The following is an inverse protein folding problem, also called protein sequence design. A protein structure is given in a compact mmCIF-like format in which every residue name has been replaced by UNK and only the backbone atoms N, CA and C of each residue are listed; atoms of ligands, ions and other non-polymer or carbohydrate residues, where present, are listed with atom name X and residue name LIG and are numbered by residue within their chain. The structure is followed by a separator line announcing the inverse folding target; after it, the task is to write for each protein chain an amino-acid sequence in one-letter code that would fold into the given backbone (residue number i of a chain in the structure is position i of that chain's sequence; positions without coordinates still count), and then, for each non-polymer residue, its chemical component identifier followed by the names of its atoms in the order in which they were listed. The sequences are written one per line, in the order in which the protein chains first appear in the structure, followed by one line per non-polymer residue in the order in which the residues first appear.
data_IF_523117749178
#
_entry.id   IF_523117749178
#
_cell.length_a   1.000
_cell.length_b   1.000
_cell.length_c   1.000
_cell.angle_alpha   90.00
_cell.angle_beta   90.00
_cell.angle_gamma   90.00
#
_symmetry.space_group_name_H-M   'P 1'
#
loop_
_entity.id
_entity.type
_entity.pdbx_description
1 polymer ?
#
# COMPACT_ATOMS: atom_id res chain seq x y z
N UNK A 1 38.17 37.77 28.39
CA UNK A 1 37.50 36.47 29.25
C UNK A 1 35.98 36.24 28.58
N UNK A 2 35.65 37.04 27.34
CA UNK A 2 34.07 37.17 27.10
C UNK A 2 34.13 36.74 25.63
N UNK A 3 34.81 35.99 25.18
CA UNK A 3 34.71 35.40 23.49
C UNK A 3 34.26 33.89 23.42
N UNK A 4 34.99 33.15 24.38
CA UNK A 4 35.04 31.95 24.49
C UNK A 4 33.61 30.92 24.75
N UNK A 5 32.44 32.02 25.40
CA UNK A 5 31.38 31.36 25.50
C UNK A 5 30.20 31.00 24.50
N UNK A 6 30.45 32.18 23.29
CA UNK A 6 29.42 31.37 22.18
C UNK A 6 29.98 30.73 21.22
N UNK A 7 30.88 30.15 21.26
CA UNK A 7 31.05 29.10 20.45
C UNK A 7 31.00 27.75 20.27
N UNK A 8 30.17 27.64 22.19
CA UNK A 8 29.60 25.98 22.47
C UNK A 8 27.91 25.97 21.91
N UNK A 9 27.46 26.81 21.99
CA UNK A 9 26.06 26.94 21.97
C UNK A 9 25.74 27.02 19.86
N UNK A 10 26.25 26.91 19.43
CA UNK A 10 25.79 26.79 17.61
C UNK A 10 26.14 25.22 17.44
N UNK A 11 26.44 24.49 18.02
CA UNK A 11 26.63 22.86 17.40
C UNK A 11 25.50 21.98 17.81
N UNK A 12 24.76 22.00 18.01
CA UNK A 12 23.56 21.32 18.70
C UNK A 12 22.29 21.31 18.22
N UNK A 13 22.35 22.10 16.58
CA UNK A 13 21.26 21.80 15.93
C UNK A 13 21.02 20.96 14.69
N UNK A 14 21.80 19.63 14.68
CA UNK A 14 21.90 18.96 13.86
C UNK A 14 21.83 17.55 13.83
N UNK A 15 20.46 17.23 15.24
CA UNK A 15 19.92 16.13 15.45
C UNK A 15 18.77 15.93 14.47
N UNK A 16 19.25 15.43 12.78
CA UNK A 16 18.10 15.61 11.96
C UNK A 16 17.91 13.89 12.05
N UNK A 17 16.35 14.03 12.67
CA UNK A 17 15.80 12.86 12.24
C UNK A 17 15.92 11.82 11.62
N UNK A 18 16.95 10.71 11.80
CA UNK A 18 16.86 9.92 10.73
C UNK A 18 15.89 8.30 10.79
N UNK A 19 14.95 8.88 11.37
CA UNK A 19 13.54 7.90 11.91
C UNK A 19 13.22 6.79 10.19
N UNK A 20 12.81 7.28 8.95
CA UNK A 20 12.15 7.29 7.90
C UNK A 20 12.76 5.86 6.80
N UNK A 21 13.68 5.58 7.70
CA UNK A 21 14.05 4.23 6.79
C UNK A 21 14.96 3.03 7.15
N UNK A 22 13.67 2.79 7.93
CA UNK A 22 13.41 1.02 8.50
C UNK A 22 12.52 0.21 7.98
N UNK A 23 11.69 0.90 7.52
CA UNK A 23 10.51 -0.09 7.40
C UNK A 23 10.84 -1.24 6.29
N UNK A 24 10.88 -0.65 5.07
CA UNK A 24 11.18 -1.86 3.95
C UNK A 24 12.25 -2.47 3.84
N UNK A 25 13.22 -2.17 3.98
CA UNK A 25 14.81 -2.91 3.99
C UNK A 25 14.57 -3.76 5.15
N UNK A 26 13.82 -3.92 6.08
CA UNK A 26 14.04 -4.92 7.04
C UNK A 26 12.82 -6.33 6.31
N UNK A 27 12.16 -5.82 5.60
CA UNK A 27 11.16 -6.85 4.61
C UNK A 27 12.00 -7.34 3.64
N UNK A 28 11.57 -9.04 3.53
CA UNK A 28 12.23 -9.81 2.77
C UNK A 28 11.96 -9.37 1.23
N UNK A 29 12.97 -10.22 0.48
CA UNK A 29 12.45 -9.82 -1.15
C UNK A 29 11.56 -10.45 -1.94
N UNK A 30 10.90 -11.37 -1.87
CA UNK A 30 9.42 -11.48 -1.46
C UNK A 30 8.29 -11.02 -1.04
N UNK A 31 8.65 -9.95 0.10
CA UNK A 31 7.46 -9.68 -0.05
C UNK A 31 6.56 -8.75 -1.33
N UNK A 32 5.12 -8.70 -0.72
CA UNK A 32 4.27 -8.06 -1.38
C UNK A 32 2.94 -7.59 -0.67
N UNK A 33 2.38 -6.49 -1.12
CA UNK A 33 0.69 -6.39 -0.92
C UNK A 33 -0.14 -6.71 -2.39
N UNK A 34 -1.26 -6.96 -2.11
CA UNK A 34 -2.21 -7.21 -3.32
C UNK A 34 -3.49 -6.31 -2.55
N UNK A 35 -4.06 -6.36 -2.96
CA UNK A 35 -5.64 -5.47 -3.28
C UNK A 35 -6.45 -6.05 -4.16
N UNK A 36 -7.55 -6.68 -3.89
CA UNK A 36 -8.79 -7.29 -4.71
C UNK A 36 -9.61 -6.50 -4.30
N UNK A 37 -10.81 -6.09 -4.97
CA UNK A 37 -11.75 -5.38 -5.09
C UNK A 37 -13.44 -6.03 -4.97
N UNK A 38 -14.19 -6.04 -4.16
CA UNK A 38 -15.16 -6.81 -4.67
C UNK A 38 -16.39 -6.11 -5.31
N UNK A 39 -17.51 -6.98 -6.05
CA UNK A 39 -18.38 -6.65 -6.52
C UNK A 39 -19.17 -5.81 -5.40
N UNK A 40 -20.53 -5.13 -5.98
CA UNK A 40 -21.59 -4.64 -5.21
C UNK A 40 -22.74 -4.70 -6.09
N UNK A 41 -23.95 -4.22 -5.74
CA UNK A 41 -25.38 -4.33 -6.00
C UNK A 41 -25.60 -3.37 -7.53
N UNK A 42 -24.38 -2.80 -8.16
CA UNK A 42 -23.85 -1.46 -9.19
C UNK A 42 -22.91 -2.02 -9.91
N UNK A 43 -22.38 -0.78 -10.57
CA UNK A 43 -20.88 -0.80 -11.33
C UNK A 43 -20.13 -0.18 -10.82
N UNK A 44 -19.25 -1.68 -9.52
CA UNK A 44 -18.34 -1.18 -8.73
C UNK A 44 -17.29 -1.74 -9.62
N UNK A 45 -16.29 -1.24 -9.79
CA UNK A 45 -14.93 -1.77 -10.22
C UNK A 45 -14.41 -3.16 -9.54
N UNK A 46 -14.26 -4.64 -10.51
CA UNK A 46 -13.34 -5.47 -9.88
C UNK A 46 -12.14 -5.94 -10.19
N UNK A 47 -11.39 -5.78 -9.70
CA UNK A 47 -9.90 -6.34 -10.06
C UNK A 47 -9.01 -6.48 -8.79
N UNK A 48 -7.99 -7.25 -9.09
CA UNK A 48 -6.54 -7.55 -8.32
C UNK A 48 -5.47 -6.80 -9.10
N UNK A 49 -4.89 -6.13 -7.91
CA UNK A 49 -3.66 -5.55 -8.27
C UNK A 49 -2.24 -6.28 -7.01
N UNK A 50 -1.72 -6.43 -7.21
CA UNK A 50 -0.64 -7.15 -6.46
C UNK A 50 0.42 -6.95 -7.11
N UNK A 51 1.63 -5.52 -6.03
CA UNK A 51 2.80 -5.04 -5.90
C UNK A 51 3.59 -6.04 -5.25
N UNK A 52 4.94 -6.66 -5.91
CA UNK A 52 5.72 -6.78 -4.97
C UNK A 52 6.93 -5.40 -4.11
N UNK A 53 7.64 -6.06 -3.51
CA UNK A 53 8.36 -4.79 -2.93
C UNK A 53 9.41 -4.39 -3.84
N UNK A 54 10.00 -5.42 -5.04
CA UNK A 54 10.98 -4.91 -6.34
C UNK A 54 10.32 -3.83 -6.84
N UNK A 55 8.61 -3.15 -6.90
CA UNK A 55 8.03 -2.57 -8.12
C UNK A 55 8.04 -3.54 -8.74
N UNK A 56 7.77 -4.74 -9.45
CA UNK A 56 6.81 -5.26 -10.13
C UNK A 56 5.46 -5.59 -9.73
N UNK A 57 4.50 -5.07 -10.36
CA UNK A 57 2.93 -4.96 -10.53
C UNK A 57 2.64 -5.37 -11.46
N UNK A 58 1.01 -6.21 -10.87
CA UNK A 58 -0.07 -7.26 -11.83
C UNK A 58 -1.10 -6.40 -11.57
N UNK A 59 -1.96 -6.29 -12.66
CA UNK A 59 -3.39 -6.25 -12.54
C UNK A 59 -4.08 -6.77 -13.35
N UNK A 60 -5.32 -7.83 -12.74
CA UNK A 60 -6.25 -8.08 -13.29
C UNK A 60 -6.99 -7.67 -13.34
N UNK A 61 -7.97 -6.88 -14.83
CA UNK A 61 -9.08 -6.17 -14.83
C UNK A 61 -10.42 -6.75 -14.40
N UNK A 62 -11.25 -6.89 -14.00
CA UNK A 62 -12.61 -7.24 -14.46
C UNK A 62 -13.65 -6.51 -14.76
N UNK A 63 -14.88 -7.01 -14.19
CA UNK A 63 -16.16 -5.91 -14.27
C UNK A 63 -16.07 -4.55 -13.62
N UNK A 64 -16.32 -3.38 -14.88
CA UNK A 64 -16.44 -2.30 -14.58
C UNK A 64 -14.86 -2.05 -14.26
N UNK A 65 -13.94 -2.13 -14.23
CA UNK A 65 -12.81 -1.80 -14.50
C UNK A 65 -12.53 -1.37 -15.51
N UNK A 66 -11.78 0.02 -15.94
CA UNK A 66 -11.31 1.20 -16.87
C UNK A 66 -10.20 0.54 -17.70
N UNK A 67 -9.52 -1.36 -17.17
CA UNK A 67 -8.75 -1.91 -17.73
C UNK A 67 -9.20 -2.89 -17.80
N UNK A 68 -9.60 -3.97 -18.39
CA UNK A 68 -10.09 -5.82 -18.24
C UNK A 68 -9.08 -6.35 -18.89
N UNK A 69 -8.29 -7.42 -18.23
CA UNK A 69 -7.89 -7.81 -18.84
C UNK A 69 -5.90 -8.13 -17.68
N UNK A 70 -5.11 -8.95 -18.29
CA UNK A 70 -3.97 -8.56 -17.55
C UNK A 70 -3.18 -7.38 -18.02
N UNK A 71 -2.43 -6.77 -16.88
CA UNK A 71 -1.27 -5.79 -16.99
C UNK A 71 -0.29 -6.30 -15.96
N UNK A 72 0.71 -5.20 -16.35
CA UNK A 72 1.99 -5.33 -15.94
C UNK A 72 2.64 -3.50 -15.86
N UNK A 73 3.24 -3.60 -14.47
CA UNK A 73 4.02 -2.32 -14.51
C UNK A 73 5.12 -2.35 -12.93
N UNK A 74 6.05 -1.39 -13.27
CA UNK A 74 7.02 -1.26 -12.20
C UNK A 74 6.86 -0.29 -11.92
N UNK A 75 6.47 -0.03 -10.73
CA UNK A 75 6.63 0.90 -10.19
C UNK A 75 8.38 1.95 -9.28
N UNK A 76 8.59 2.82 -9.45
CA UNK A 76 10.09 3.54 -9.03
C UNK A 76 9.74 3.01 -7.27
N UNK A 77 10.79 3.39 -7.10
CA UNK A 77 11.93 2.26 -5.87
C UNK A 77 11.43 3.91 -5.00
N UNK A 78 11.24 5.19 -5.32
CA UNK A 78 10.18 6.20 -4.04
C UNK A 78 8.99 5.66 -4.00
N UNK A 79 8.18 5.44 -5.12
CA UNK A 79 6.86 4.62 -4.64
C UNK A 79 6.90 3.61 -4.18
N UNK A 80 7.57 3.06 -4.22
CA UNK A 80 7.84 1.81 -2.98
C UNK A 80 8.20 1.44 -1.93
N UNK A 81 9.36 2.17 -1.24
CA UNK A 81 9.30 2.81 -0.41
C UNK A 81 8.60 3.53 0.31
N UNK A 82 7.89 4.24 -0.30
CA UNK A 82 6.99 5.50 0.58
C UNK A 82 5.91 4.21 1.15
N UNK A 83 5.38 3.35 0.06
CA UNK A 83 3.94 2.22 0.47
C UNK A 83 4.65 1.19 1.27
N UNK A 84 5.54 0.89 1.26
CA UNK A 84 5.91 0.06 2.11
C UNK A 84 6.60 0.17 3.40
N UNK A 85 6.85 1.63 3.48
CA UNK A 85 6.99 2.12 4.90
C UNK A 85 5.57 1.93 5.37
N UNK A 86 5.03 2.52 4.69
CA UNK A 86 3.40 3.11 5.37
C UNK A 86 2.48 1.69 5.73
N UNK A 87 2.94 0.44 4.97
CA UNK A 87 2.68 -0.89 5.54
C UNK A 87 3.05 -1.51 7.16
N UNK A 88 4.83 -1.12 7.05
CA UNK A 88 5.03 -1.39 7.84
C UNK A 88 4.56 -0.89 9.32
N UNK A 89 4.37 1.19 9.19
CA UNK A 89 4.16 1.79 10.26
C UNK A 89 2.14 1.03 10.77
N UNK A 90 1.85 0.87 9.57
CA UNK A 90 -0.30 0.11 10.56
C UNK A 90 0.34 -0.85 11.07
N UNK A 91 1.13 -1.50 10.88
CA UNK A 91 1.38 -3.10 12.14
C UNK A 91 0.37 -3.77 11.46
N UNK A 92 0.29 -4.47 9.55
CA UNK A 92 -0.82 -4.70 9.14
C UNK A 92 -0.99 -6.44 9.73
N UNK A 93 -0.17 -6.65 10.47
CA UNK A 93 -0.04 -8.50 10.96
C UNK A 93 -1.06 -8.47 12.39
N UNK A 94 -0.54 -7.61 13.08
CA UNK A 94 -1.79 -7.08 14.37
C UNK A 94 -3.28 -7.00 13.85
N UNK A 95 -3.83 -6.28 12.97
CA UNK A 95 -4.78 -5.74 13.04
C UNK A 95 -5.90 -6.97 12.77
N UNK A 96 -7.40 -6.20 12.84
CA UNK A 96 -8.42 -7.40 13.01
C UNK A 96 -8.39 -8.09 11.52
N UNK A 97 -8.79 -9.07 11.09
CA UNK A 97 -9.01 -9.70 9.82
C UNK A 97 -10.43 -9.49 9.02
N UNK A 98 -11.20 -8.77 9.61
CA UNK A 98 -12.52 -8.36 9.04
C UNK A 98 -12.76 -6.92 10.12
N UNK A 99 -12.87 -5.62 8.84
CA UNK A 99 -13.66 -4.72 9.49
C UNK A 99 -15.06 -4.78 8.41
N UNK A 100 -16.23 -5.04 9.36
CA UNK A 100 -17.49 -5.44 8.36
C UNK A 100 -18.78 -5.26 9.51
N UNK A 101 -19.84 -5.09 8.85
CA UNK A 101 -20.81 -4.77 9.35
C UNK A 101 -21.92 -6.06 8.65
N UNK A 102 -22.39 -7.15 9.33
CA UNK A 102 -23.17 -7.81 8.92
C UNK A 102 -24.86 -7.24 8.52
N UNK A 103 -25.14 -6.28 8.70
CA UNK A 103 -26.45 -5.35 8.45
C UNK A 103 -26.06 -4.37 7.49
N UNK A 104 -24.77 -4.44 6.69
CA UNK A 104 -24.70 -3.66 5.91
C UNK A 104 -24.57 -4.88 4.27
N UNK A 105 -25.43 -4.42 3.42
CA UNK A 105 -25.57 -5.59 2.70
C UNK A 105 -24.64 -5.23 1.42
N UNK A 106 -24.77 -3.95 0.74
CA UNK A 106 -24.75 -3.73 -0.32
C UNK A 106 -23.09 -2.73 -0.82
N UNK A 107 -22.34 -2.42 0.07
CA UNK A 107 -21.06 -2.33 -0.12
C UNK A 107 -19.89 -2.98 -0.71
N UNK A 108 -19.22 -2.42 -1.37
CA UNK A 108 -18.11 -3.88 -2.10
C UNK A 108 -17.06 -3.85 -1.11
N UNK A 109 -16.23 -4.75 -0.90
CA UNK A 109 -14.98 -4.86 -0.11
C UNK A 109 -13.54 -4.55 -0.80
N UNK A 110 -12.93 -4.03 -0.03
CA UNK A 110 -11.61 -4.06 -0.13
C UNK A 110 -10.79 -5.05 0.57
N UNK A 111 -10.48 -6.46 -0.31
CA UNK A 111 -9.55 -6.97 0.43
C UNK A 111 -8.08 -6.85 0.52
N UNK A 112 -7.46 -6.69 1.15
CA UNK A 112 -5.71 -6.07 1.50
C UNK A 112 -5.02 -7.73 1.92
N UNK A 113 -4.11 -8.39 0.85
CA UNK A 113 -3.20 -9.19 1.40
C UNK A 113 -1.70 -8.75 1.60
N UNK A 114 -1.08 -8.44 2.39
CA UNK A 114 0.04 -8.66 2.78
C UNK A 114 0.91 -9.64 3.10
N UNK A 115 2.50 -9.96 2.61
CA UNK A 115 3.15 -10.85 2.89
C UNK A 115 4.37 -10.36 3.33
N UNK A 116 4.86 -10.70 4.29
CA UNK A 116 6.46 -9.80 4.63
C UNK A 116 7.70 -10.69 4.05
N UNK A 117 7.50 -11.74 3.71
CA UNK A 117 8.01 -12.95 3.22
C UNK A 117 7.92 -14.12 4.15
N UNK A 118 7.50 -14.26 5.16
CA UNK A 118 7.51 -15.25 5.96
C UNK A 118 5.73 -15.48 6.19
N UNK A 119 5.27 -14.28 6.47
CA UNK A 119 3.84 -14.75 7.16
C UNK A 119 2.80 -13.74 6.18
N UNK A 120 1.60 -13.88 6.28
CA UNK A 120 0.65 -13.53 5.28
C UNK A 120 -0.50 -12.56 6.10
N UNK A 121 -1.31 -11.93 5.66
CA UNK A 121 -2.20 -11.07 6.34
C UNK A 121 -3.13 -10.63 5.44
N UNK A 122 -4.52 -11.60 5.38
CA UNK A 122 -5.38 -10.80 4.87
C UNK A 122 -6.47 -9.83 5.77
N UNK A 123 -6.93 -8.82 4.95
CA UNK A 123 -8.25 -7.87 6.00
C UNK A 123 -8.44 -7.57 4.85
N UNK A 124 -10.10 -7.99 5.10
CA UNK A 124 -11.32 -7.53 4.49
C UNK A 124 -12.06 -5.79 5.53
N UNK A 125 -11.74 -5.19 4.78
CA UNK A 125 -12.36 -3.83 4.71
C UNK A 125 -13.64 -3.80 3.78
N UNK A 126 -15.11 -3.52 4.83
CA UNK A 126 -15.93 -2.93 3.86
C UNK A 126 -16.79 -1.83 4.71
N UNK A 127 -16.60 -1.79 5.76
CA UNK A 127 -17.50 -1.32 6.56
C UNK A 127 -16.79 -0.90 8.35
N UNK A 128 -16.82 0.52 8.68
CA UNK A 128 -16.32 0.93 9.66
C UNK A 128 -14.87 1.18 10.06
N UNK A 129 -14.15 1.26 8.66
CA UNK A 129 -12.47 0.76 8.31
C UNK A 129 -12.47 2.00 9.09
N UNK A 130 -10.90 1.78 9.54
CA UNK A 130 -10.05 2.56 10.32
C UNK A 130 -9.87 3.81 9.71
N UNK A 131 -9.56 5.01 9.81
CA UNK A 131 -8.87 6.37 9.07
C UNK A 131 -7.50 5.64 8.17
N UNK A 132 -6.41 5.31 9.01
CA UNK A 132 -5.21 5.34 8.51
C UNK A 132 -5.36 3.95 7.62
N UNK A 133 -6.32 2.73 7.95
CA UNK A 133 -6.64 1.95 6.18
C UNK A 133 -7.37 2.20 5.41
N UNK A 134 -8.21 3.14 5.56
CA UNK A 134 -9.33 4.14 3.92
C UNK A 134 -7.83 4.87 3.40
N UNK A 135 -6.68 5.55 3.87
CA UNK A 135 -5.59 6.38 3.28
C UNK A 135 -4.76 5.06 2.82
N UNK A 136 -4.52 3.84 3.10
CA UNK A 136 -3.90 2.66 2.45
C UNK A 136 -4.82 2.14 0.98
N UNK A 137 -6.14 1.85 1.47
CA UNK A 137 -6.79 1.79 0.66
C UNK A 137 -6.99 2.50 -0.58
N UNK A 138 -6.66 3.86 -0.61
CA UNK A 138 -7.43 4.97 -1.13
C UNK A 138 -5.71 5.12 -2.13
N UNK A 139 -4.88 4.96 -1.49
CA UNK A 139 -3.48 4.93 -2.52
C UNK A 139 -3.38 3.85 -3.18
N UNK A 140 -3.26 2.45 -2.54
CA UNK A 140 -3.43 1.24 -3.60
C UNK A 140 -4.67 1.48 -4.83
N UNK A 141 -5.42 1.72 -3.92
CA UNK A 141 -6.59 2.34 -5.44
C UNK A 141 -6.14 3.37 -6.64
N UNK A 142 -5.15 4.25 -5.96
CA UNK A 142 -4.99 5.06 -6.99
C UNK A 142 -3.90 4.71 -8.22
N UNK A 143 -3.21 3.79 -7.10
CA UNK A 143 -1.88 3.28 -8.30
C UNK A 143 -2.47 2.06 -9.09
N UNK A 144 -3.88 1.33 -8.86
CA UNK A 144 -4.05 0.67 -9.28
C UNK A 144 -5.18 0.99 -10.24
N UNK A 145 -5.82 2.29 -10.38
CA UNK A 145 -7.34 2.53 -11.34
C UNK A 145 -6.22 3.95 -12.50
N UNK A 146 -4.83 3.81 -11.92
CA UNK A 146 -3.81 5.09 -13.12
C UNK A 146 -3.96 4.23 -14.36
N UNK A 147 -4.29 4.86 -15.35
CA UNK A 147 -3.68 4.27 -16.62
C UNK A 147 -2.39 4.27 -17.48
N UNK A 148 -1.66 5.23 -17.06
CA UNK A 148 -0.20 5.39 -17.30
C UNK A 148 0.47 4.31 -16.43
N UNK A 149 1.52 4.10 -17.58
CA UNK A 149 2.61 3.09 -17.12
C UNK A 149 2.19 1.97 -17.02
N UNK A 150 0.66 1.06 -17.16
CA UNK A 150 0.19 -0.30 -17.37
C UNK A 150 0.11 -0.58 -18.72
N UNK A 151 1.33 -2.18 -19.14
CA UNK A 151 0.80 -2.78 -20.38
C UNK A 151 0.27 -4.06 -19.99
N UNK A 152 -0.45 -3.70 -21.50
CA UNK A 152 -1.09 -5.15 -21.37
C UNK A 152 0.04 -6.58 -21.49
N UNK A 153 -0.49 -7.76 -21.19
CA UNK A 153 0.24 -8.76 -21.28
C UNK A 153 0.76 -9.09 -22.48
N UNK A 154 -0.86 -9.15 -23.61
CA UNK A 154 -0.76 -9.64 -24.87
C UNK A 154 0.33 -8.63 -25.63
N UNK A 155 1.04 -7.40 -25.39
CA UNK A 155 1.77 -6.88 -26.00
C UNK A 155 3.05 -6.99 -25.52
N UNK A 156 3.81 -8.20 -25.21
CA UNK A 156 4.96 -8.53 -23.96
C UNK A 156 5.54 -9.80 -24.98
#
# INVERSE_FOLDING_TARGET
MRILSLLVFATLLFASCNSSKKGMKNLDASAFVQLETTPCFGTCPTYTMRILKNGQATFNGRQYSKKQGDYVKVFSEETMQALFDRIVRLEMMKRPDIYDNPRVTDLPANVITFFDGKDSKTIRCRFEVPGDMLDLIKELRTLAEATEGWTAKENL
#
